data_IF_611742470953
#
_entry.id   IF_611742470953
#
_cell.length_a   1.000
_cell.length_b   1.000
_cell.length_c   1.000
_cell.angle_alpha   90.00
_cell.angle_beta   90.00
_cell.angle_gamma   90.00
#
_symmetry.space_group_name_H-M   'P 1'
#
loop_
_entity.id
_entity.type
_entity.pdbx_description
1 polymer ?
#
# COMPACT_ATOMS: atom_id res chain seq x y z
N UNK A 1 -5.12 13.34 -16.09
CA UNK A 1 -5.35 11.55 -15.16
C UNK A 1 -3.70 11.50 -14.66
N UNK A 2 -3.59 11.28 -13.68
CA UNK A 2 -2.35 10.71 -13.05
C UNK A 2 -2.59 9.03 -12.90
N UNK A 3 -1.24 8.61 -13.16
CA UNK A 3 -0.82 7.07 -13.36
C UNK A 3 -0.89 6.19 -12.12
N UNK A 4 -1.05 5.11 -12.21
CA UNK A 4 -0.82 4.30 -10.58
C UNK A 4 -0.37 2.52 -12.06
N UNK A 5 1.14 2.71 -11.40
CA UNK A 5 2.02 1.28 -12.11
C UNK A 5 1.99 0.51 -10.90
N UNK A 6 1.96 -1.23 -11.44
CA UNK A 6 2.26 -2.07 -11.08
C UNK A 6 3.67 -2.55 -11.24
N UNK A 7 4.75 -2.72 -10.65
CA UNK A 7 6.59 -2.73 -10.64
C UNK A 7 6.58 -3.80 -9.55
N UNK A 8 7.75 -3.87 -10.25
CA UNK A 8 8.71 -4.70 -9.03
C UNK A 8 8.05 -6.00 -8.48
N UNK A 9 7.34 -6.97 -9.19
CA UNK A 9 6.74 -7.77 -8.51
C UNK A 9 7.01 -9.21 -8.96
N UNK A 10 8.16 -8.88 -9.61
CA UNK A 10 8.61 -10.42 -10.46
C UNK A 10 10.42 -9.90 -10.76
N UNK A 11 10.31 -9.00 -11.18
CA UNK A 11 11.86 -8.23 -10.70
C UNK A 11 11.82 -6.87 -11.23
N UNK A 12 13.43 -6.04 -11.11
CA UNK A 12 13.40 -4.69 -11.00
C UNK A 12 14.18 -4.53 -12.32
N UNK A 13 13.17 -4.08 -13.41
CA UNK A 13 13.72 -3.41 -14.46
C UNK A 13 13.40 -1.95 -14.63
N UNK A 14 13.74 -1.12 -13.77
CA UNK A 14 13.18 0.66 -13.47
C UNK A 14 12.19 0.75 -13.46
N UNK A 15 10.66 0.34 -13.09
CA UNK A 15 9.93 0.40 -12.74
C UNK A 15 9.23 1.59 -11.87
N UNK A 16 9.81 1.59 -10.58
CA UNK A 16 10.10 2.56 -9.64
C UNK A 16 10.35 3.94 -10.68
N UNK A 17 11.74 4.15 -11.14
CA UNK A 17 11.84 5.00 -11.80
C UNK A 17 11.66 5.71 -12.39
N UNK A 18 10.40 4.60 -13.58
CA UNK A 18 9.72 5.56 -14.68
C UNK A 18 8.34 5.48 -13.88
N UNK A 19 7.69 5.02 -12.69
CA UNK A 19 7.18 5.70 -11.87
C UNK A 19 6.81 7.24 -11.81
N UNK A 20 8.53 7.26 -10.85
CA UNK A 20 8.61 8.67 -10.16
C UNK A 20 8.95 9.88 -11.51
N UNK A 21 9.56 9.40 -12.50
CA UNK A 21 9.80 10.13 -13.65
C UNK A 21 8.48 10.34 -14.36
N UNK A 22 7.21 9.81 -14.07
CA UNK A 22 6.20 10.21 -14.89
C UNK A 22 4.88 10.90 -13.57
N UNK A 23 5.49 10.82 -12.61
CA UNK A 23 4.81 11.79 -11.34
C UNK A 23 3.54 10.64 -11.12
N UNK A 24 3.84 9.25 -10.82
CA UNK A 24 2.63 8.26 -10.85
C UNK A 24 2.22 8.89 -9.27
N UNK A 25 0.75 8.23 -9.07
CA UNK A 25 0.62 8.41 -8.00
C UNK A 25 0.85 7.45 -6.82
N UNK A 26 1.19 6.17 -7.34
CA UNK A 26 1.61 5.03 -6.82
C UNK A 26 2.46 4.28 -7.61
N UNK A 27 3.43 3.27 -6.82
CA UNK A 27 3.77 2.26 -7.26
C UNK A 27 3.80 1.46 -6.88
N UNK A 28 3.04 -0.09 -7.33
CA UNK A 28 1.94 -1.16 -6.77
C UNK A 28 2.87 -2.16 -7.04
N UNK A 29 3.10 -3.75 -6.22
CA UNK A 29 3.57 -4.53 -5.57
C UNK A 29 5.03 -3.97 -4.45
N UNK A 30 6.22 -4.29 -5.01
CA UNK A 30 7.98 -3.74 -4.96
C UNK A 30 7.83 -5.10 -3.97
N UNK A 31 7.57 -6.31 -4.29
CA UNK A 31 8.54 -7.40 -3.94
C UNK A 31 10.09 -7.62 -3.83
N UNK A 32 10.26 -6.81 -5.06
CA UNK A 32 11.84 -6.80 -5.50
C UNK A 32 11.99 -5.04 -4.74
N UNK A 33 12.68 -5.45 -4.25
CA UNK A 33 13.05 -3.41 -3.99
C UNK A 33 14.78 -3.39 -3.63
N UNK A 34 15.14 -2.34 -4.46
CA UNK A 34 16.55 -2.07 -3.55
C UNK A 34 16.77 -0.79 -2.51
N UNK A 35 17.85 -0.62 -2.54
CA UNK A 35 18.41 1.21 -1.70
C UNK A 35 18.21 1.82 -2.62
N UNK A 36 18.44 1.42 -4.00
CA UNK A 36 18.44 2.69 -5.36
C UNK A 36 16.76 3.40 -5.23
N UNK A 37 16.41 1.94 -5.43
CA UNK A 37 14.57 2.37 -5.67
C UNK A 37 13.91 2.81 -4.24
N UNK A 38 14.45 2.29 -3.03
CA UNK A 38 14.07 3.58 -2.00
C UNK A 38 14.41 5.12 -2.31
N UNK A 39 15.36 5.77 -2.34
CA UNK A 39 16.41 6.50 -2.09
C UNK A 39 15.50 7.61 -3.63
N UNK A 40 15.17 7.07 -4.70
CA UNK A 40 13.95 7.46 -5.66
C UNK A 40 13.23 8.06 -4.89
N UNK A 41 12.73 7.21 -4.10
CA UNK A 41 11.11 7.21 -3.72
C UNK A 41 10.93 8.36 -2.54
N UNK A 42 11.98 7.87 -1.96
CA UNK A 42 12.29 9.41 -1.07
C UNK A 42 12.17 10.70 -1.62
N UNK A 43 12.53 10.54 -2.91
CA UNK A 43 12.59 12.32 -3.47
C UNK A 43 11.40 12.66 -4.56
N UNK A 44 10.78 11.81 -4.22
CA UNK A 44 9.07 12.09 -5.11
C UNK A 44 8.05 12.15 -4.00
N UNK A 45 6.98 12.22 -4.67
CA UNK A 45 5.21 12.16 -4.25
C UNK A 45 4.64 10.58 -4.67
N UNK A 46 5.10 10.15 -5.23
CA UNK A 46 5.05 8.79 -5.59
C UNK A 46 4.84 7.87 -4.10
N UNK A 47 3.75 6.96 -3.86
CA UNK A 47 3.52 6.34 -2.50
C UNK A 47 3.80 5.25 -3.05
N UNK A 48 4.48 3.97 -2.01
CA UNK A 48 4.49 2.94 -2.62
C UNK A 48 3.12 1.83 -2.23
N UNK A 49 2.88 0.87 -2.53
CA UNK A 49 1.84 0.38 -2.28
C UNK A 49 1.91 -1.03 -2.21
N UNK A 50 1.74 -1.88 -1.18
CA UNK A 50 2.10 -2.92 -0.75
C UNK A 50 0.60 -4.12 -0.84
N UNK A 51 0.66 -5.35 -1.96
CA UNK A 51 -0.21 -6.20 -2.18
C UNK A 51 -0.40 -7.20 -1.63
N UNK A 52 -0.12 -7.56 -0.04
CA UNK A 52 -0.31 -8.82 0.34
C UNK A 52 -1.13 -10.37 0.10
N UNK A 53 -2.30 -9.97 -0.30
CA UNK A 53 -3.01 -10.88 -0.73
C UNK A 53 -2.30 -11.82 -1.73
N UNK A 54 -1.41 -10.77 -3.17
CA UNK A 54 -0.74 -11.16 -4.20
C UNK A 54 -0.39 -12.27 -3.45
N UNK A 55 0.69 -11.36 -2.86
CA UNK A 55 2.22 -12.53 -2.42
C UNK A 55 1.55 -13.53 -2.00
N UNK A 56 0.50 -13.27 -0.92
CA UNK A 56 0.45 -14.69 -0.26
C UNK A 56 -0.20 -15.93 -0.81
N UNK A 57 -1.64 -15.58 -2.03
CA UNK A 57 -2.24 -16.34 -2.78
C UNK A 57 -0.83 -17.19 -3.97
N UNK A 58 0.09 -16.08 -4.10
CA UNK A 58 1.00 -16.74 -5.42
C UNK A 58 2.23 -17.86 -4.72
N UNK A 59 1.97 -17.30 -3.38
CA UNK A 59 3.66 -18.06 -2.67
C UNK A 59 4.96 -16.87 -3.07
N UNK A 60 4.74 -15.54 -3.33
CA UNK A 60 5.61 -14.95 -3.49
C UNK A 60 6.11 -14.18 -2.74
N UNK A 61 7.75 -13.94 -2.61
CA UNK A 61 8.14 -13.05 -1.53
C UNK A 61 7.20 -11.91 -1.26
N UNK A 62 7.16 -11.49 0.16
CA UNK A 62 6.66 -10.24 0.77
C UNK A 62 7.23 -9.05 0.69
N UNK A 63 6.39 -8.01 -0.34
CA UNK A 63 6.88 -6.45 0.07
C UNK A 63 7.77 -6.45 1.19
N UNK A 64 9.13 -5.60 0.88
CA UNK A 64 10.06 -5.63 2.57
C UNK A 64 9.37 -4.20 3.14
N UNK A 65 8.67 -4.58 3.63
CA UNK A 65 7.32 -3.14 4.59
C UNK A 65 8.13 -2.66 5.33
N UNK A 66 8.91 -3.12 6.63
CA UNK A 66 10.20 -2.76 7.44
C UNK A 66 10.56 -1.64 6.83
N UNK A 67 11.43 -2.22 5.82
CA UNK A 67 12.63 -1.54 5.14
C UNK A 67 11.91 0.19 4.53
N UNK A 68 11.26 -0.28 4.09
CA UNK A 68 10.44 0.81 3.49
C UNK A 68 9.86 1.79 4.57
N UNK A 69 8.98 1.89 5.38
CA UNK A 69 8.85 2.33 6.35
C UNK A 69 9.89 2.90 7.52
N UNK A 70 10.68 1.55 7.70
CA UNK A 70 12.02 2.24 8.47
C UNK A 70 13.08 3.04 7.74
N UNK A 71 12.73 3.29 6.34
CA UNK A 71 13.54 4.97 5.40
C UNK A 71 12.42 5.87 5.80
N UNK A 72 11.68 5.92 6.35
CA UNK A 72 10.66 7.25 6.69
C UNK A 72 9.54 7.13 5.34
N UNK A 73 9.42 6.30 4.98
CA UNK A 73 8.00 6.49 3.51
C UNK A 73 7.19 6.03 4.24
N UNK A 74 6.00 6.72 3.44
CA UNK A 74 4.56 6.34 3.37
C UNK A 74 4.47 5.06 2.82
N UNK A 75 3.94 3.87 3.54
CA UNK A 75 3.16 3.06 2.87
C UNK A 75 1.57 2.93 3.32
N UNK A 76 1.29 2.45 1.50
CA UNK A 76 -0.61 1.86 1.67
C UNK A 76 -0.32 0.42 1.07
N UNK A 77 -1.47 0.05 1.85
CA UNK A 77 -2.33 -1.31 1.92
C UNK A 77 -3.20 -1.18 0.46
N UNK A 78 -3.32 -2.36 -0.29
CA UNK A 78 -4.67 -3.01 -0.95
C UNK A 78 -4.50 -3.95 -1.60
N UNK A 79 -5.57 -4.65 -2.13
CA UNK A 79 -5.88 -5.97 -1.87
C UNK A 79 -5.43 -6.31 -3.05
N UNK A 80 -5.32 -5.76 -4.71
CA UNK A 80 -5.17 -6.57 -5.83
C UNK A 80 -6.06 -7.09 -5.95
N UNK A 81 -7.66 -6.81 -5.85
CA UNK A 81 -8.60 -7.77 -5.81
C UNK A 81 -8.61 -7.94 -7.51
N UNK A 82 -8.51 -8.91 -7.89
CA UNK A 82 -8.72 -9.76 -8.89
C UNK A 82 -8.36 -11.03 -9.36
N UNK A 83 -9.02 -12.20 -9.88
CA UNK A 83 -9.33 -13.59 -9.95
C UNK A 83 -8.08 -14.34 -10.50
N UNK A 84 -7.14 -13.33 -11.18
CA UNK A 84 -6.18 -13.83 -11.14
C UNK A 84 -4.70 -14.58 -10.19
N UNK A 85 -4.54 -13.32 -9.83
CA UNK A 85 -3.60 -13.46 -8.09
C UNK A 85 -3.90 -12.71 -6.93
N UNK A 86 -4.93 -12.71 -6.89
CA UNK A 86 -5.70 -12.00 -5.89
C UNK A 86 -7.31 -11.85 -5.48
N UNK A 87 -7.94 -13.53 -5.17
CA UNK A 87 -8.99 -13.55 -5.32
C UNK A 87 -10.12 -12.97 -4.28
N UNK A 88 -9.45 -12.52 -3.64
CA UNK A 88 -10.32 -11.40 -2.06
C UNK A 88 -10.01 -10.02 -1.74
N UNK A 89 -11.04 -9.15 -1.98
CA UNK A 89 -10.78 -8.37 -1.73
C UNK A 89 -11.60 -7.84 -0.36
N UNK A 90 -11.47 -8.77 0.53
CA UNK A 90 -10.84 -8.54 2.26
C UNK A 90 -9.87 -7.77 2.86
N UNK A 91 -10.20 -6.92 2.93
CA UNK A 91 -8.95 -5.52 3.62
C UNK A 91 -8.82 -5.74 5.09
N UNK A 92 -9.66 -6.67 5.69
CA UNK A 92 -9.30 -7.11 7.18
C UNK A 92 -8.07 -8.72 6.83
N UNK A 93 -8.41 -9.19 5.97
CA UNK A 93 -7.30 -9.85 5.77
C UNK A 93 -6.21 -9.45 5.23
N UNK A 94 -6.24 -8.48 4.10
CA UNK A 94 -5.16 -7.73 3.81
C UNK A 94 -4.09 -7.14 4.60
N UNK A 95 -4.96 -6.62 6.24
CA UNK A 95 -4.83 -5.76 7.41
C UNK A 95 -3.80 -6.67 8.18
N UNK A 96 -4.17 -8.33 8.54
CA UNK A 96 -3.77 -9.21 8.93
C UNK A 96 -2.71 -9.78 8.57
N UNK A 97 -2.45 -10.13 7.23
CA UNK A 97 -1.33 -10.34 7.08
C UNK A 97 -0.15 -9.22 6.72
N UNK A 98 -0.58 -8.12 6.46
CA UNK A 98 0.34 -7.16 6.84
C UNK A 98 1.02 -7.02 8.70
N UNK A 99 0.38 -6.95 9.40
CA UNK A 99 0.64 -7.29 10.63
C UNK A 99 1.65 -8.19 10.88
N UNK A 100 0.65 -9.59 10.42
CA UNK A 100 1.82 -11.08 10.35
C UNK A 100 3.22 -11.52 9.87
N UNK A 101 3.33 -10.82 8.39
CA UNK A 101 3.92 -10.96 6.97
C UNK A 101 5.09 -9.56 7.27
N UNK A 102 4.50 -8.58 7.32
CA UNK A 102 5.39 -7.14 6.94
C UNK A 102 5.55 -6.81 8.56
N UNK A 103 5.14 -7.53 9.32
CA UNK A 103 5.45 -7.07 11.20
C UNK A 103 5.57 -5.57 10.98
N UNK A 104 4.09 -4.71 10.24
CA UNK A 104 3.68 -3.73 11.09
C UNK A 104 3.08 -4.07 11.94
N UNK A 105 2.76 -2.62 12.52
CA UNK A 105 2.18 -2.43 14.32
C UNK A 105 0.88 -2.04 13.39
N UNK A 106 -0.30 -2.42 14.86
CA UNK A 106 -1.47 -2.30 14.22
C UNK A 106 -1.67 -0.84 13.95
N UNK A 107 -1.18 0.81 14.34
CA UNK A 107 -1.09 1.74 13.72
C UNK A 107 -0.73 1.90 12.36
N UNK A 108 0.08 1.56 12.09
CA UNK A 108 0.80 1.48 11.00
C UNK A 108 -0.34 1.12 9.76
N UNK A 109 -0.65 -0.30 10.07
CA UNK A 109 -1.55 -1.09 9.12
C UNK A 109 -2.86 0.16 8.88
N UNK A 110 -3.40 0.55 10.02
CA UNK A 110 -4.53 1.17 9.69
C UNK A 110 -4.34 2.49 9.17
N UNK A 111 -2.51 3.21 9.27
CA UNK A 111 -2.72 4.39 8.70
C UNK A 111 -2.59 4.07 6.73
N UNK A 112 -2.10 2.76 6.51
CA UNK A 112 -1.76 2.09 5.80
C UNK A 112 -3.28 2.18 4.32
N UNK A 113 -3.77 1.00 5.29
CA UNK A 113 -5.49 1.08 4.77
C UNK A 113 -6.43 2.45 4.34
N UNK A 114 -5.77 3.64 5.30
CA UNK A 114 -6.89 4.89 5.36
C UNK A 114 -6.28 6.23 4.33
N UNK A 115 -5.18 7.28 5.69
CA UNK A 115 -4.98 8.41 4.88
C UNK A 115 -3.57 7.68 4.22
N UNK A 116 -3.03 6.89 3.77
CA UNK A 116 -1.69 6.54 3.39
C UNK A 116 -2.31 6.06 1.94
N UNK A 117 -3.53 5.29 1.60
CA UNK A 117 -4.20 4.82 0.71
C UNK A 117 -5.27 5.77 0.25
N UNK A 118 -5.10 6.77 0.53
CA UNK A 118 -5.91 7.54 0.41
C UNK A 118 -4.70 8.88 -0.58
N UNK A 119 -4.06 9.03 -0.13
CA UNK A 119 -2.98 9.63 -0.85
C UNK A 119 -2.24 9.15 -2.40
N UNK A 120 -2.34 7.24 -2.22
CA UNK A 120 -1.90 6.78 -3.65
C UNK A 120 -3.13 6.82 -4.23
N UNK A 121 -4.17 7.59 -3.96
CA UNK A 121 -5.80 7.36 -4.87
C UNK A 121 -5.77 8.87 -5.17
N UNK A 122 -5.18 9.39 -4.82
CA UNK A 122 -5.45 11.54 -5.17
C UNK A 122 -6.23 12.26 -4.35
N UNK A 123 -6.81 11.59 -3.47
CA UNK A 123 -8.15 11.76 -2.68
C UNK A 123 -8.29 11.91 -1.43
N UNK A 124 -6.91 12.34 -0.76
CA UNK A 124 -6.57 12.71 0.42
C UNK A 124 -7.49 13.97 0.91
N UNK A 125 -7.58 15.19 0.29
CA UNK A 125 -7.96 16.00 0.90
C UNK A 125 -9.47 15.93 1.36
N UNK A 126 -10.14 15.05 0.85
CA UNK A 126 -11.87 14.05 1.22
C UNK A 126 -11.77 13.05 1.35
N UNK A 127 -10.74 12.42 1.70
CA UNK A 127 -10.72 10.95 2.47
C UNK A 127 -10.14 10.35 3.59
N UNK A 128 -9.51 9.37 4.18
CA UNK A 128 -8.75 8.82 4.59
C UNK A 128 -8.18 9.05 5.89
N UNK A 129 -9.05 10.57 6.66
CA UNK A 129 -8.77 10.44 8.23
C UNK A 129 -10.23 11.01 8.10
N UNK A 130 -10.04 10.91 9.70
CA UNK A 130 -11.80 11.92 10.46
C UNK A 130 -11.19 13.36 11.19
N UNK A 131 -11.46 13.93 9.80
CA UNK A 131 -10.88 15.59 10.41
C UNK A 131 -12.39 16.31 9.56
N UNK A 132 -12.78 17.44 9.96
CA UNK A 132 -13.54 18.28 9.44
C UNK A 132 -13.51 18.69 7.93
N UNK A 133 -14.52 18.37 7.08
CA UNK A 133 -14.89 19.06 5.63
C UNK A 133 -14.19 17.73 5.06
N UNK A 134 -14.39 16.54 5.75
CA UNK A 134 -13.80 15.36 4.79
C UNK A 134 -14.80 14.10 5.05
N UNK A 135 -15.09 13.81 4.13
CA UNK A 135 -16.36 12.77 3.63
C UNK A 135 -16.17 11.06 5.10
N UNK A 136 -17.11 11.48 5.98
CA UNK A 136 -16.95 10.73 7.11
C UNK A 136 -17.95 9.10 6.34
N UNK A 137 -16.62 7.92 5.92
CA UNK A 137 -16.57 6.94 5.26
C UNK A 137 -16.61 5.66 6.82
N UNK A 138 -17.14 5.92 7.94
CA UNK A 138 -17.11 5.34 9.25
C UNK A 138 -18.44 4.24 9.58
N UNK A 139 -18.01 3.01 9.39
CA UNK A 139 -18.32 2.07 9.78
C UNK A 139 -18.25 1.53 11.46
N UNK A 140 -19.65 2.03 12.08
CA UNK A 140 -19.40 1.40 13.60
C UNK A 140 -19.64 0.04 13.48
N UNK A 141 -18.39 -0.64 13.98
CA UNK A 141 -18.64 -2.60 14.48
C UNK A 141 -19.39 -2.26 15.54
N UNK A 142 -20.51 -2.49 15.93
CA UNK A 142 -21.02 -3.05 17.04
C UNK A 142 -20.32 -4.08 17.89
N UNK A 143 -19.26 -3.97 18.84
CA UNK A 143 -18.89 -5.22 19.23
C UNK A 143 -19.77 -5.27 20.50
N UNK A 144 -20.49 -6.48 19.89
CA UNK A 144 -21.24 -7.15 21.52
C UNK A 144 -20.00 -7.61 22.42
N UNK A 145 -19.92 -7.18 23.22
CA UNK A 145 -18.96 -7.90 24.51
C UNK A 145 -20.19 -8.98 25.13
N UNK A 146 -19.66 -10.69 24.75
CA UNK A 146 -20.23 -11.36 25.61
C UNK A 146 -19.65 -11.45 26.48
#
# INVERSE_FOLDING_TARGET
IKSKIHVNQFNAFGGVDLGVKHNALSVDHLEILDEEDIAVLKNSETIPVALPGCSFFLSLPYTPARKIISSGLALALASDFNPGSAPSGNMNFMMSLACVQYKMSAEEVINASTINAAYAMGISKTHGSICIGKKAYIFPKRIKII
#
